data_IF_599558945090
#
_entry.id   IF_599558945090
#
_cell.length_a   1.000
_cell.length_b   1.000
_cell.length_c   1.000
_cell.angle_alpha   90.00
_cell.angle_beta   90.00
_cell.angle_gamma   90.00
#
_symmetry.space_group_name_H-M   'P 1'
#
loop_
_entity.id
_entity.type
_entity.pdbx_description
1 polymer ?
#
# COMPACT_ATOMS: atom_id res chain seq x y z
N UNK A 1 -14.79 -23.36 -12.22
CA UNK A 1 -13.66 -22.41 -11.88
C UNK A 1 -12.49 -23.05 -12.65
N UNK A 2 -12.13 -22.07 -13.58
CA UNK A 2 -11.16 -21.91 -14.55
C UNK A 2 -10.10 -22.62 -13.94
N UNK A 3 -8.62 -22.96 -14.63
CA UNK A 3 -7.46 -23.65 -13.99
C UNK A 3 -6.77 -22.62 -13.35
N UNK A 4 -6.94 -21.17 -13.91
CA UNK A 4 -5.86 -20.27 -13.94
C UNK A 4 -6.57 -19.18 -12.52
N UNK A 5 -7.47 -19.72 -11.94
CA UNK A 5 -8.51 -19.37 -10.99
C UNK A 5 -7.95 -20.17 -9.65
N UNK A 6 -7.69 -21.09 -9.93
CA UNK A 6 -7.09 -22.13 -8.89
C UNK A 6 -5.57 -22.11 -8.81
N UNK A 7 -5.01 -21.78 -9.84
CA UNK A 7 -3.49 -21.88 -9.88
C UNK A 7 -2.99 -20.45 -8.64
N UNK A 8 -3.92 -19.33 -8.92
CA UNK A 8 -4.19 -18.11 -8.60
C UNK A 8 -4.45 -18.41 -6.97
N UNK A 9 -5.38 -18.98 -6.35
CA UNK A 9 -5.72 -19.27 -5.13
C UNK A 9 -4.37 -19.90 -4.86
N UNK A 10 -3.84 -20.96 -4.56
CA UNK A 10 -3.02 -21.75 -4.23
C UNK A 10 -1.54 -20.73 -4.48
N UNK A 11 -1.25 -19.62 -5.51
CA UNK A 11 0.03 -19.05 -5.03
C UNK A 11 -0.20 -17.63 -4.55
N UNK A 12 -1.43 -17.79 -3.79
CA UNK A 12 -1.41 -16.34 -2.39
C UNK A 12 -2.07 -17.31 -1.19
N UNK A 13 -2.70 -18.25 -1.75
CA UNK A 13 -2.48 -19.11 -0.24
C UNK A 13 -4.07 -19.17 0.57
N UNK A 14 -5.13 -18.74 -0.93
CA UNK A 14 -6.24 -18.21 -0.01
C UNK A 14 -7.44 -18.42 -1.11
N UNK A 15 -8.74 -19.33 -0.40
CA UNK A 15 -9.60 -19.36 -1.64
C UNK A 15 -10.73 -18.56 -0.97
N UNK A 16 -11.16 -17.88 -2.22
CA UNK A 16 -11.92 -16.63 -2.93
C UNK A 16 -13.37 -17.54 -2.33
N UNK A 17 -14.32 -17.01 -1.89
CA UNK A 17 -15.80 -17.01 -1.86
C UNK A 17 -16.80 -16.98 -2.45
N UNK A 18 -16.15 -16.01 -3.23
CA UNK A 18 -16.68 -15.10 -4.19
C UNK A 18 -15.31 -14.87 -5.51
N UNK A 19 -15.74 -15.63 -6.27
CA UNK A 19 -13.98 -16.08 -7.45
C UNK A 19 -14.28 -14.60 -8.21
N UNK A 20 -15.61 -13.60 -8.37
CA UNK A 20 -15.30 -12.75 -9.51
C UNK A 20 -14.28 -11.59 -8.75
N UNK A 21 -14.21 -11.45 -7.28
CA UNK A 21 -13.62 -10.66 -7.35
C UNK A 21 -11.75 -10.93 -7.94
N UNK A 22 -11.43 -11.97 -7.46
CA UNK A 22 -10.52 -12.43 -8.29
C UNK A 22 -10.42 -12.43 -9.48
N UNK A 23 -11.31 -12.95 -10.30
CA UNK A 23 -11.38 -12.73 -11.62
C UNK A 23 -11.16 -10.62 -11.86
N UNK A 24 -11.78 -10.10 -11.26
CA UNK A 24 -11.36 -8.34 -11.55
C UNK A 24 -10.30 -8.53 -11.33
N UNK A 25 -9.75 -8.65 -10.24
CA UNK A 25 -8.30 -8.13 -9.63
C UNK A 25 -6.97 -8.61 -10.86
N UNK A 26 -7.16 -9.36 -11.39
CA UNK A 26 -6.29 -9.37 -12.78
C UNK A 26 -6.64 -9.28 -13.96
N UNK A 27 -7.87 -8.37 -14.16
CA UNK A 27 -7.88 -8.01 -15.54
C UNK A 27 -6.81 -6.43 -15.16
N UNK A 28 -6.16 -6.38 -16.36
CA UNK A 28 -5.07 -5.29 -16.97
C UNK A 28 -6.06 -4.32 -17.50
N UNK A 29 -5.75 -3.15 -17.20
CA UNK A 29 -6.78 -1.98 -17.84
C UNK A 29 -6.71 -2.24 -19.38
N UNK A 30 -7.95 -2.15 -19.57
CA UNK A 30 -8.47 -2.44 -21.72
C UNK A 30 -8.31 -3.75 -21.77
N UNK A 31 -8.09 -4.44 -20.72
CA UNK A 31 -8.48 -6.14 -21.50
C UNK A 31 -9.42 -6.12 -21.86
N UNK A 32 -9.88 -7.12 -22.75
CA UNK A 32 -10.78 -7.37 -23.43
C UNK A 32 -11.67 -8.70 -22.77
N UNK A 33 -12.83 -8.72 -22.36
CA UNK A 33 -13.33 -9.83 -21.54
C UNK A 33 -14.65 -10.56 -22.99
N UNK A 34 -14.18 -11.72 -23.13
CA UNK A 34 -15.18 -12.01 -23.88
C UNK A 34 -16.88 -12.41 -22.72
N UNK A 35 -17.74 -12.77 -23.73
CA UNK A 35 -18.94 -12.65 -22.77
C UNK A 35 -19.22 -14.13 -22.51
N UNK A 36 -18.51 -15.12 -22.28
CA UNK A 36 -18.49 -15.91 -21.19
C UNK A 36 -17.31 -16.70 -20.28
N UNK A 37 -16.41 -15.38 -20.39
CA UNK A 37 -15.67 -16.09 -19.81
C UNK A 37 -15.47 -15.03 -17.67
N UNK A 38 -16.48 -14.76 -17.96
CA UNK A 38 -17.05 -14.11 -16.19
C UNK A 38 -17.63 -15.68 -15.69
N UNK A 39 -17.06 -15.75 -15.38
CA UNK A 39 -17.21 -17.51 -14.64
C UNK A 39 -18.63 -16.61 -13.08
N UNK A 40 -20.06 -16.79 -13.15
CA UNK A 40 -20.77 -16.44 -12.66
C UNK A 40 -21.91 -15.02 -12.60
N UNK A 41 -21.81 -14.43 -14.07
CA UNK A 41 -22.88 -14.11 -14.94
C UNK A 41 -23.75 -15.06 -15.02
N UNK A 42 -25.11 -14.53 -14.92
CA UNK A 42 -26.47 -15.42 -15.10
C UNK A 42 -26.54 -15.72 -16.75
N UNK A 43 -26.87 -17.08 -16.92
CA UNK A 43 -27.59 -17.20 -18.21
C UNK A 43 -28.45 -16.31 -18.90
N UNK A 44 -28.11 -15.09 -19.21
CA UNK A 44 -29.22 -14.58 -20.33
C UNK A 44 -28.19 -13.81 -21.62
N UNK A 45 -29.24 -14.19 -22.35
CA UNK A 45 -28.87 -14.01 -23.70
C UNK A 45 -28.32 -12.51 -23.79
N UNK A 46 -27.18 -12.07 -23.99
CA UNK A 46 -26.87 -11.04 -24.55
C UNK A 46 -25.32 -11.33 -25.52
N UNK A 47 -25.58 -10.69 -26.74
CA UNK A 47 -24.87 -10.63 -27.36
C UNK A 47 -23.08 -11.01 -27.72
N UNK A 48 -22.92 -12.12 -28.17
CA UNK A 48 -21.35 -12.23 -28.67
C UNK A 48 -21.07 -10.91 -28.69
N UNK A 49 -20.19 -10.63 -27.97
CA UNK A 49 -19.47 -9.15 -28.01
C UNK A 49 -18.07 -8.51 -27.08
N UNK A 50 -17.36 -8.20 -27.30
CA UNK A 50 -16.47 -7.96 -26.74
C UNK A 50 -16.79 -6.92 -25.85
N UNK A 51 -16.34 -7.03 -24.82
CA UNK A 51 -16.47 -5.87 -23.75
C UNK A 51 -15.06 -5.55 -22.93
N UNK A 52 -14.79 -4.41 -23.74
CA UNK A 52 -13.41 -3.56 -22.97
C UNK A 52 -13.72 -3.49 -21.41
N UNK A 53 -12.82 -3.68 -20.68
CA UNK A 53 -13.24 -3.09 -19.41
C UNK A 53 -11.63 -2.06 -18.82
N UNK A 54 -12.01 -0.67 -19.32
CA UNK A 54 -11.05 0.06 -19.66
C UNK A 54 -10.47 0.42 -17.96
N UNK A 55 -11.04 0.31 -17.06
CA UNK A 55 -9.92 0.82 -15.85
C UNK A 55 -9.93 -0.43 -15.62
N UNK A 56 -10.09 -2.18 -15.94
CA UNK A 56 -9.35 -2.92 -15.11
C UNK A 56 -9.46 -3.38 -13.90
N UNK A 57 -8.72 -3.15 -13.01
CA UNK A 57 -8.30 -3.73 -11.60
C UNK A 57 -8.16 -2.51 -10.87
N UNK A 58 -8.17 -1.24 -11.46
CA UNK A 58 -7.81 -0.12 -10.95
C UNK A 58 -8.33 -0.06 -9.37
N UNK A 59 -9.83 0.41 -9.10
CA UNK A 59 -10.55 0.37 -8.18
C UNK A 59 -10.46 -0.44 -7.19
N UNK A 60 -10.26 -1.59 -7.47
CA UNK A 60 -9.44 -2.98 -6.31
C UNK A 60 -7.94 -2.72 -6.39
N UNK A 61 -7.38 -2.29 -7.08
CA UNK A 61 -6.01 -1.76 -6.63
C UNK A 61 -5.79 -0.75 -5.47
N UNK A 62 -6.36 0.60 -5.93
CA UNK A 62 -6.82 1.68 -4.82
C UNK A 62 -7.24 1.42 -3.43
N UNK A 63 -8.09 0.58 -3.52
CA UNK A 63 -8.58 -0.59 -1.82
C UNK A 63 -7.60 -1.02 -1.28
N UNK A 64 -6.58 -1.78 -2.61
CA UNK A 64 -5.32 -2.54 -1.72
C UNK A 64 -4.47 -2.06 -1.78
N UNK A 65 -3.62 -1.04 -2.31
CA UNK A 65 -2.99 0.01 -1.69
C UNK A 65 -3.11 0.47 0.03
N UNK A 66 -4.40 0.78 -0.16
CA UNK A 66 -4.83 1.60 1.22
C UNK A 66 -5.01 0.66 2.40
N UNK A 67 -5.47 -0.72 2.21
CA UNK A 67 -5.57 -2.11 3.09
C UNK A 67 -4.22 -2.51 3.10
N UNK A 68 -3.10 -2.56 2.17
CA UNK A 68 -1.82 -2.90 2.61
C UNK A 68 -0.68 -1.91 3.32
N UNK A 69 -1.46 -0.77 3.29
CA UNK A 69 -1.01 0.09 4.52
C UNK A 69 -1.39 -0.07 5.87
N UNK A 70 -2.92 -0.04 5.80
CA UNK A 70 -3.22 -0.32 6.47
C UNK A 70 -2.83 -1.71 7.82
N UNK A 71 -2.91 -2.68 7.05
CA UNK A 71 -2.06 -4.23 7.65
C UNK A 71 -0.76 -3.85 7.99
N UNK A 72 0.35 -2.94 7.17
CA UNK A 72 2.15 -2.42 8.09
C UNK A 72 1.72 -1.77 8.94
N UNK A 73 0.66 -0.54 9.15
CA UNK A 73 0.00 0.30 10.35
C UNK A 73 0.20 -0.49 11.77
N UNK A 74 -0.93 -1.35 11.41
CA UNK A 74 -1.48 -2.46 12.67
C UNK A 74 -0.99 -3.04 13.31
N UNK A 75 0.42 -3.94 11.97
CA UNK A 75 1.44 -5.02 12.85
C UNK A 75 2.43 -4.03 14.25
N UNK A 76 2.82 -2.64 13.07
CA UNK A 76 3.94 -1.70 13.81
C UNK A 76 2.81 -1.31 14.95
N UNK A 77 1.83 -0.89 15.39
CA UNK A 77 1.24 -0.69 16.12
C UNK A 77 0.70 -1.45 17.24
N UNK A 78 0.82 -2.57 17.17
CA UNK A 78 1.31 -3.72 18.11
C UNK A 78 2.71 -4.44 18.47
N UNK A 79 3.08 -4.01 17.78
CA UNK A 79 4.58 -3.96 18.03
C UNK A 79 5.22 -3.11 19.02
N UNK A 80 6.80 -2.72 19.20
CA UNK A 80 7.60 -2.07 19.89
C UNK A 80 8.33 -0.90 19.13
N UNK A 81 8.41 -0.75 17.76
CA UNK A 81 9.06 -0.21 16.81
C UNK A 81 8.73 1.43 16.27
N UNK A 82 10.00 1.91 16.43
CA UNK A 82 10.26 3.24 16.31
C UNK A 82 9.36 3.90 14.90
N UNK A 83 8.68 5.15 15.53
CA UNK A 83 7.68 5.25 14.05
C UNK A 83 8.26 6.10 12.75
N UNK A 84 9.73 6.25 12.82
CA UNK A 84 10.47 6.48 11.64
C UNK A 84 10.84 5.31 10.71
N UNK A 85 10.85 4.33 11.68
CA UNK A 85 10.81 2.82 10.73
C UNK A 85 9.39 2.61 9.86
N UNK A 86 8.50 2.69 10.52
CA UNK A 86 7.08 2.84 9.39
C UNK A 86 7.11 3.22 8.46
N UNK A 87 7.62 4.70 8.42
CA UNK A 87 7.89 5.50 7.13
C UNK A 87 8.05 4.42 5.72
N UNK A 88 9.63 4.23 6.96
CA UNK A 88 10.44 3.57 5.50
C UNK A 88 9.57 2.28 5.56
N UNK A 89 8.80 1.37 5.89
CA UNK A 89 8.76 0.11 6.22
C UNK A 89 7.45 -0.09 5.02
N UNK A 90 6.60 0.98 4.88
CA UNK A 90 5.26 1.33 4.26
C UNK A 90 5.96 1.85 3.27
N UNK A 91 6.59 2.64 2.95
CA UNK A 91 7.21 3.29 1.53
C UNK A 91 8.08 2.21 0.49
N UNK A 92 8.78 1.12 1.26
CA UNK A 92 9.52 0.49 0.62
C UNK A 92 8.82 -1.09 0.40
N UNK A 93 7.98 -1.27 1.19
CA UNK A 93 6.65 -2.68 0.72
C UNK A 93 6.00 -2.19 -0.27
N UNK A 94 5.17 -0.94 -0.09
CA UNK A 94 4.27 -0.99 -1.24
C UNK A 94 4.53 0.13 -2.28
N UNK A 95 6.09 -0.06 -2.25
CA UNK A 95 6.76 0.69 -3.23
C UNK A 95 6.36 -0.60 -4.99
N UNK A 96 6.15 0.17 -6.37
CA UNK A 96 5.69 -0.28 -7.06
C UNK A 96 6.60 -1.06 -7.56
N UNK A 97 8.01 -0.89 -7.53
CA UNK A 97 9.83 -1.42 -7.24
C UNK A 97 9.18 -3.12 -6.81
N UNK A 98 9.12 -3.01 -5.31
CA UNK A 98 9.00 -4.34 -4.80
C UNK A 98 7.98 -4.72 -5.29
N UNK A 99 6.78 -4.41 -5.03
CA UNK A 99 5.53 -5.37 -5.80
C UNK A 99 5.05 -5.73 -7.03
N UNK A 100 6.19 -5.61 -8.02
CA UNK A 100 6.64 -5.75 -9.32
C UNK A 100 7.61 -6.85 -8.92
N UNK A 101 8.55 -6.75 -8.18
CA UNK A 101 9.32 -7.99 -7.83
C UNK A 101 8.78 -9.03 -7.03
N UNK A 102 8.07 -9.13 -6.38
CA UNK A 102 7.10 -10.04 -5.47
C UNK A 102 5.78 -10.32 -6.45
N UNK A 103 5.19 -9.80 -7.39
CA UNK A 103 4.42 -10.73 -8.28
C UNK A 103 4.93 -11.14 -9.18
N UNK A 104 6.67 -10.87 -9.97
CA UNK A 104 6.92 -11.89 -10.36
C UNK A 104 7.73 -13.32 -10.07
N UNK A 105 8.11 -12.77 -8.42
CA UNK A 105 8.61 -14.19 -7.98
C UNK A 105 8.31 -15.12 -7.37
N UNK A 106 6.39 -14.70 -7.49
CA UNK A 106 5.31 -15.69 -6.85
C UNK A 106 4.63 -15.67 -8.95
N UNK A 107 5.34 -15.57 -9.85
CA UNK A 107 4.74 -15.66 -10.71
C UNK A 107 2.97 -15.84 -11.55
N UNK A 108 2.59 -14.68 -11.00
CA UNK A 108 1.45 -13.82 -11.25
C UNK A 108 1.63 -13.47 -12.76
N UNK A 109 2.72 -13.06 -12.99
CA UNK A 109 2.72 -12.06 -14.28
C UNK A 109 2.20 -13.41 -15.86
N UNK A 110 2.53 -14.33 -15.40
CA UNK A 110 1.76 -15.64 -15.98
C UNK A 110 0.03 -15.70 -15.81
N UNK A 111 -0.45 -14.88 -15.16
CA UNK A 111 -1.81 -15.00 -14.84
C UNK A 111 -2.53 -13.98 -15.00
N UNK A 112 -2.08 -12.56 -15.61
CA UNK A 112 -2.81 -11.34 -15.69
C UNK A 112 -3.42 -11.01 -16.98
N UNK A 113 -4.33 -11.21 -17.27
CA UNK A 113 -5.27 -10.32 -18.53
C UNK A 113 -5.11 -9.50 -19.35
N UNK A 114 -3.97 -9.27 -19.62
CA UNK A 114 -3.21 -8.34 -20.64
C UNK A 114 -4.33 -7.64 -21.46
N UNK A 115 -4.47 -6.19 -21.66
CA UNK A 115 -4.24 -5.51 -22.91
C UNK A 115 -3.71 -6.47 -24.36
N UNK A 116 -5.23 -6.69 -25.52
CA UNK A 116 -4.91 -7.36 -26.66
C UNK A 116 -3.41 -6.57 -27.41
N UNK A 117 -3.29 -5.63 -27.64
CA UNK A 117 -2.27 -4.74 -27.81
C UNK A 117 -1.10 -5.28 -27.12
N UNK A 118 -0.88 -5.26 -25.98
CA UNK A 118 0.37 -5.93 -24.94
C UNK A 118 0.49 -7.62 -25.02
N UNK A 119 -0.16 -8.49 -25.90
CA UNK A 119 -0.26 -9.86 -25.67
C UNK A 119 1.32 -10.30 -25.67
N UNK A 120 2.19 -10.05 -26.41
CA UNK A 120 3.35 -10.63 -26.57
C UNK A 120 4.40 -9.96 -25.65
N UNK A 121 4.13 -8.57 -24.68
CA UNK A 121 4.66 -8.15 -23.95
C UNK A 121 4.97 -8.72 -22.75
N UNK A 122 5.66 -8.41 -22.38
CA UNK A 122 6.11 -9.02 -20.93
C UNK A 122 4.89 -7.64 -19.90
N UNK A 123 4.56 -8.06 -19.14
CA UNK A 123 3.62 -7.42 -17.70
C UNK A 123 4.20 -6.43 -17.34
N UNK A 124 3.81 -4.81 -17.66
CA UNK A 124 4.75 -3.74 -17.04
C UNK A 124 4.64 -3.97 -15.83
N UNK A 125 5.72 -2.87 -15.24
CA UNK A 125 5.68 -3.08 -14.17
C UNK A 125 5.08 -2.51 -12.73
N UNK A 126 4.27 -1.44 -13.30
CA UNK A 126 2.83 -0.62 -12.85
C UNK A 126 1.75 -1.31 -12.95
N UNK A 127 1.37 -2.24 -14.09
CA UNK A 127 0.47 -3.01 -13.95
C UNK A 127 0.81 -4.06 -12.99
N UNK A 128 2.02 -4.55 -13.23
CA UNK A 128 2.07 -6.11 -12.21
C UNK A 128 1.66 -5.32 -10.64
N UNK A 129 2.12 -4.73 -10.05
CA UNK A 129 2.31 -3.99 -8.85
C UNK A 129 0.61 -3.32 -8.63
N UNK A 130 -0.20 -2.97 -9.36
CA UNK A 130 -1.84 -2.71 -9.40
C UNK A 130 -2.76 -4.14 -9.44
N UNK A 131 -2.13 -4.99 -9.74
CA UNK A 131 -2.42 -6.43 -9.60
C UNK A 131 -2.28 -7.18 -8.33
N UNK A 132 -0.91 -6.72 -8.10
CA UNK A 132 -0.77 -7.36 -6.37
C UNK A 132 -1.81 -6.47 -5.31
N UNK A 133 -1.68 -4.96 -5.37
CA UNK A 133 -3.07 -4.33 -4.58
C UNK A 133 -4.30 -4.56 -5.29
N UNK A 134 -4.53 -5.19 -6.25
CA UNK A 134 -5.52 -5.37 -6.59
C UNK A 134 -6.37 -6.87 -5.53
N UNK A 135 -5.69 -7.52 -5.51
CA UNK A 135 -5.48 -8.62 -5.08
C UNK A 135 -5.99 -8.85 -3.96
N UNK A 136 -5.09 -7.56 -3.24
CA UNK A 136 -5.55 -7.54 -1.51
C UNK A 136 -6.67 -6.96 -1.26
N UNK A 137 -7.18 -6.19 -2.32
CA UNK A 137 -8.20 -5.46 -2.44
C UNK A 137 -9.47 -6.35 -2.20
N UNK A 138 -8.85 -7.22 -3.22
CA UNK A 138 -10.34 -8.48 -3.61
C UNK A 138 -10.22 -9.34 -2.51
N UNK A 139 -9.42 -9.51 -1.88
CA UNK A 139 -9.20 -10.17 -0.40
C UNK A 139 -10.45 -10.40 0.84
N UNK A 140 -9.90 -8.47 0.97
CA UNK A 140 -10.27 -7.62 1.96
C UNK A 140 -11.77 -7.58 1.37
N UNK A 141 -12.79 -7.18 0.23
CA UNK A 141 -13.79 -7.38 0.02
C UNK A 141 -14.90 -8.74 0.46
N UNK A 142 -13.92 -10.34 0.37
CA UNK A 142 -14.18 -11.17 0.26
C UNK A 142 -14.01 -11.78 1.59
N UNK A 143 -13.66 -10.82 2.66
CA UNK A 143 -13.14 -11.42 3.59
C UNK A 143 -12.65 -10.28 4.91
N UNK A 144 -11.82 -10.19 5.49
CA UNK A 144 -11.38 -9.23 6.82
C UNK A 144 -9.49 -9.25 6.55
N UNK A 145 -8.84 -8.19 7.55
CA UNK A 145 -7.68 -8.03 7.55
C UNK A 145 -6.99 -9.39 7.91
N UNK A 146 -7.69 -10.06 8.72
CA UNK A 146 -6.75 -11.12 9.46
C UNK A 146 -6.20 -12.04 7.87
N UNK A 147 -7.24 -12.19 6.68
CA UNK A 147 -7.20 -12.70 5.59
C UNK A 147 -5.99 -12.31 4.67
N UNK A 148 -5.96 -10.60 4.74
CA UNK A 148 -5.20 -9.98 3.62
C UNK A 148 -4.40 -10.10 4.34
N UNK A 149 -3.50 -9.99 6.06
CA UNK A 149 -2.44 -9.87 6.81
C UNK A 149 -1.85 -11.66 6.12
N UNK A 150 -2.41 -12.51 6.31
CA UNK A 150 -2.11 -14.01 6.10
C UNK A 150 -1.89 -13.78 4.20
N UNK A 151 -2.33 -13.51 3.82
CA UNK A 151 -1.92 -13.28 1.94
C UNK A 151 -0.70 -12.75 1.73
N UNK A 152 -0.54 -11.43 2.82
CA UNK A 152 0.64 -10.68 2.54
C UNK A 152 1.48 -11.29 3.02
N UNK A 153 1.51 -12.08 4.55
CA UNK A 153 2.60 -13.18 4.99
C UNK A 153 2.74 -13.79 3.51
N UNK A 154 1.87 -15.06 2.78
CA UNK A 154 2.36 -16.05 1.80
C UNK A 154 3.44 -15.44 0.55
N UNK A 155 2.71 -14.12 0.43
CA UNK A 155 3.87 -13.33 -0.74
C UNK A 155 4.59 -12.52 -0.55
N UNK A 156 5.13 -12.86 0.58
CA UNK A 156 6.24 -12.45 1.56
C UNK A 156 6.46 -10.92 1.22
N UNK A 157 5.43 -10.25 1.17
CA UNK A 157 4.93 -8.92 1.42
C UNK A 157 5.38 -8.55 3.31
N UNK A 158 5.14 -8.96 4.55
CA UNK A 158 5.64 -8.80 5.42
C UNK A 158 6.69 -8.80 5.99
N UNK A 159 7.38 -7.88 6.38
CA UNK A 159 8.74 -7.96 6.82
C UNK A 159 8.18 -8.80 8.08
N UNK A 160 9.42 -9.53 8.30
CA UNK A 160 9.43 -10.18 10.04
C UNK A 160 9.88 -9.13 10.73
N UNK A 161 9.47 -8.17 11.07
CA UNK A 161 9.14 -7.08 12.53
C UNK A 161 9.60 -8.03 13.58
N UNK A 162 10.91 -8.25 13.89
CA UNK A 162 11.34 -8.81 15.40
C UNK A 162 10.87 -8.49 16.68
N UNK A 163 9.80 -9.27 17.31
CA UNK A 163 9.73 -8.86 18.29
C UNK A 163 10.66 -8.34 18.80
N UNK A 164 11.00 -7.09 19.11
CA UNK A 164 11.91 -7.11 20.18
C UNK A 164 11.66 -7.11 22.05
N UNK A 165 11.35 -8.44 22.32
CA UNK A 165 11.00 -9.18 23.43
C UNK A 165 11.96 -8.52 24.57
N UNK A 166 11.97 -7.60 25.37
CA UNK A 166 12.91 -7.19 26.38
C UNK A 166 13.96 -6.04 26.94
N UNK A 167 13.79 -5.02 26.11
CA UNK A 167 14.29 -3.68 26.04
C UNK A 167 13.98 -2.81 26.87
N UNK A 168 14.10 -2.84 28.32
CA UNK A 168 14.02 -1.53 29.57
C UNK A 168 14.90 -0.90 28.52
N UNK A 169 14.18 0.43 28.07
CA UNK A 169 14.99 1.66 27.88
C UNK A 169 15.37 2.70 29.44
N UNK A 170 17.36 2.34 29.90
CA UNK A 170 16.68 3.28 31.32
C UNK A 170 16.73 4.59 30.35
N UNK A 171 15.34 5.50 31.54
CA UNK A 171 15.90 6.73 31.13
C UNK A 171 16.66 7.02 32.01
N UNK A 172 17.68 7.95 31.34
CA UNK A 172 18.65 8.73 32.28
C UNK A 172 18.71 9.97 31.93
N UNK A 173 18.03 10.53 32.54
CA UNK A 173 17.96 12.02 33.06
C UNK A 173 19.86 12.15 32.90
N UNK A 174 19.78 13.93 32.53
CA UNK A 174 21.54 14.49 32.36
C UNK A 174 22.10 14.35 31.23
N UNK A 175 22.74 15.58 30.59
CA UNK A 175 22.79 16.93 30.90
C UNK A 175 23.64 17.19 29.66
N UNK A 176 23.55 18.50 29.76
CA UNK A 176 24.54 19.36 29.25
C UNK A 176 25.96 19.13 27.76
N UNK A 177 25.00 19.78 26.95
CA UNK A 177 26.51 20.63 26.01
C UNK A 177 26.98 21.10 26.71
N UNK A 178 28.71 21.47 26.17
CA UNK A 178 30.01 22.39 26.34
C UNK A 178 30.10 23.03 25.29
N UNK A 179 29.62 23.95 25.48
CA UNK A 179 30.30 25.63 24.39
C UNK A 179 31.83 26.08 25.48
N UNK A 180 32.57 25.64 24.61
CA UNK A 180 33.90 26.70 24.76
C UNK A 180 35.21 26.48 23.52
N UNK A 181 35.19 27.45 22.99
CA UNK A 181 36.96 27.61 22.39
C UNK A 181 37.17 27.24 21.30
N UNK A 182 37.41 28.54 20.27
CA UNK A 182 38.30 28.72 18.97
C UNK A 182 39.45 28.67 19.76
N UNK A 183 40.75 28.20 18.63
CA UNK A 183 42.24 28.77 18.22
C UNK A 183 42.36 29.02 17.00
N UNK A 184 42.35 30.39 16.90
CA UNK A 184 42.93 31.15 15.48
C UNK A 184 43.81 30.47 14.76
N UNK A 185 43.96 30.88 13.21
CA UNK A 185 44.84 30.97 12.22
C UNK A 185 45.17 30.26 11.26
N UNK A 186 44.97 29.35 10.08
CA UNK A 186 45.36 30.91 9.06
C UNK A 186 44.89 29.99 7.81
N UNK A 187 44.40 31.34 7.12
CA UNK A 187 44.67 32.03 5.91
C UNK A 187 44.93 30.79 4.63
N UNK A 188 44.03 30.50 4.25
CA UNK A 188 43.88 30.00 2.20
C UNK A 188 42.86 30.39 2.03
N UNK A 189 42.51 31.02 1.22
CA UNK A 189 41.35 31.64 0.04
C UNK A 189 40.62 30.51 0.12
N UNK A 190 39.12 30.88 0.14
CA UNK A 190 37.75 30.04 -0.26
C UNK A 190 37.12 30.65 -1.43
N UNK A 191 36.48 30.58 -2.19
CA UNK A 191 35.83 30.88 -3.60
C UNK A 191 34.49 31.60 -3.06
N UNK A 192 34.26 32.76 -2.92
CA UNK A 192 32.60 33.21 -3.17
C UNK A 192 31.47 32.57 -3.39
N UNK A 193 31.11 31.68 -2.56
CA UNK A 193 29.51 30.66 -3.12
C UNK A 193 28.39 31.19 -2.82
N UNK A 194 27.66 31.83 -3.55
CA UNK A 194 26.74 32.61 -4.01
C UNK A 194 25.33 32.04 -2.81
N UNK A 195 24.12 32.10 -2.66
CA UNK A 195 23.23 31.78 -1.77
C UNK A 195 23.18 30.46 -2.02
N UNK A 196 23.26 29.23 -1.15
CA UNK A 196 22.30 28.04 -1.84
C UNK A 196 20.74 28.32 -1.62
N UNK A 197 20.47 27.92 -2.86
CA UNK A 197 19.11 27.62 -3.28
C UNK A 197 18.56 26.60 -2.70
N UNK A 198 17.58 26.89 -1.49
CA UNK A 198 17.19 25.67 -0.88
C UNK A 198 16.25 24.79 -2.31
N UNK A 199 16.89 23.82 -2.23
CA UNK A 199 16.45 22.50 -3.68
C UNK A 199 14.80 22.62 -3.38
N UNK A 200 14.33 22.75 -4.22
CA UNK A 200 12.80 23.15 -4.48
C UNK A 200 12.34 21.56 -4.37
N UNK A 201 12.45 20.63 -4.30
CA UNK A 201 12.17 19.19 -4.16
C UNK A 201 12.26 19.29 -2.72
N UNK A 202 13.01 19.16 -1.56
CA UNK A 202 13.26 19.68 -0.33
C UNK A 202 11.99 20.77 0.22
N UNK A 203 11.66 21.97 -0.05
CA UNK A 203 10.44 22.95 -0.01
C UNK A 203 9.32 21.69 -0.61
N UNK A 204 9.46 21.60 -1.76
CA UNK A 204 7.38 20.52 -2.07
C UNK A 204 7.07 19.56 -0.90
N UNK A 205 8.55 18.79 -0.48
CA UNK A 205 8.07 17.44 0.64
C UNK A 205 8.18 18.44 2.11
N UNK A 206 8.17 19.47 2.26
CA UNK A 206 7.84 20.44 3.77
C UNK A 206 6.84 20.69 3.48
N UNK A 207 6.27 21.47 2.57
CA UNK A 207 5.37 21.55 2.63
C UNK A 207 3.63 20.69 2.44
N UNK A 208 4.05 19.06 1.52
CA UNK A 208 3.10 18.40 2.07
C UNK A 208 3.11 17.80 3.00
N UNK A 209 4.31 18.08 4.08
CA UNK A 209 3.89 17.29 4.97
C UNK A 209 3.40 18.33 6.40
N UNK A 210 3.23 19.45 6.25
CA UNK A 210 2.34 20.29 6.88
C UNK A 210 1.08 20.03 6.79
N UNK A 211 0.54 20.02 4.94
CA UNK A 211 -0.50 19.71 4.40
C UNK A 211 -1.37 18.17 5.02
N UNK A 212 -0.23 17.49 5.47
CA UNK A 212 -0.88 16.07 6.44
C UNK A 212 -1.01 16.66 7.66
N UNK A 213 -0.27 17.14 8.15
CA UNK A 213 -0.45 17.34 9.75
C UNK A 213 -1.54 18.39 10.18
N UNK A 214 -2.11 19.34 9.08
CA UNK A 214 -3.44 19.88 8.91
C UNK A 214 -4.48 19.01 9.00
N UNK A 215 -4.44 18.04 8.02
CA UNK A 215 -5.46 17.32 7.71
C UNK A 215 -6.12 15.77 8.68
N UNK A 216 -4.71 15.79 9.18
CA UNK A 216 -5.06 15.00 10.55
C UNK A 216 -5.37 15.56 12.16
N UNK A 217 -4.70 17.17 12.14
CA UNK A 217 -5.90 17.90 13.00
C UNK A 217 -6.76 18.03 12.89
N UNK A 218 -7.54 18.01 11.43
CA UNK A 218 -8.74 18.50 11.27
C UNK A 218 -9.51 17.27 11.72
N UNK A 219 -8.98 16.28 11.04
CA UNK A 219 -10.08 14.77 11.04
C UNK A 219 -9.84 14.26 12.58
N UNK A 220 -8.99 14.47 13.86
CA UNK A 220 -9.09 14.60 15.30
C UNK A 220 -10.19 15.55 15.61
N UNK A 221 -10.45 16.64 15.23
CA UNK A 221 -11.48 17.77 15.39
C UNK A 221 -12.92 16.84 15.39
N UNK A 222 -13.22 16.71 14.07
CA UNK A 222 -14.38 15.72 13.57
C UNK A 222 -14.72 14.78 14.72
N UNK A 223 -13.57 14.17 14.59
CA UNK A 223 -14.00 12.69 15.25
C UNK A 223 -14.68 13.03 16.87
N UNK A 224 -14.06 14.08 17.23
CA UNK A 224 -13.95 14.76 18.93
C UNK A 224 -15.19 15.39 19.12
N UNK A 225 -15.82 15.89 17.69
CA UNK A 225 -17.07 16.46 17.70
C UNK A 225 -18.37 15.81 17.14
N UNK A 226 -17.89 14.30 17.14
CA UNK A 226 -18.93 13.57 16.49
C UNK A 226 -18.94 12.34 17.89
N UNK A 227 -18.22 12.31 18.35
CA UNK A 227 -18.38 11.78 20.06
C UNK A 227 -18.93 12.58 21.01
N UNK A 228 -18.84 13.77 20.76
CA UNK A 228 -19.72 14.61 21.92
C UNK A 228 -21.36 14.32 21.23
N UNK A 229 -21.47 14.75 20.05
CA UNK A 229 -22.67 14.37 19.52
C UNK A 229 -23.13 13.35 19.79
N UNK A 230 -22.96 12.09 20.06
CA UNK A 230 -23.10 10.70 20.39
C UNK A 230 -23.37 11.00 22.00
N UNK A 231 -22.47 11.49 22.56
CA UNK A 231 -22.97 11.59 24.09
C UNK A 231 -23.99 12.77 24.25
N UNK A 232 -24.53 13.75 23.64
CA UNK A 232 -25.33 14.42 23.98
C UNK A 232 -26.54 13.95 23.69
N UNK A 233 -27.09 12.89 22.31
CA UNK A 233 -28.18 12.06 22.36
C UNK A 233 -28.73 11.63 23.14
N UNK A 234 -27.04 10.55 23.70
CA UNK A 234 -27.82 9.44 24.89
C UNK A 234 -27.99 10.55 26.34
N UNK A 235 -27.42 12.03 26.35
CA UNK A 235 -28.41 12.58 27.47
C UNK A 235 -28.99 13.23 27.75
N UNK A 236 -30.32 12.89 26.85
CA UNK A 236 -31.72 13.00 27.12
C UNK A 236 -32.58 12.29 27.09
N UNK A 237 -33.30 13.09 28.22
CA UNK A 237 -34.59 12.14 28.86
C UNK A 237 -35.65 11.67 28.30
#
# INVERSE_FOLDING_TARGET
MAPTVRKLQSRIGYNFKNVQYLWEAVQAPGAIIRSGEVEGAGTERHSVGFQRFPDGNRRLAVLGDTVLKLALVDDWYKGTEVRERLSRVVSDVGSNANLNMVGRTNGLDTLINKNPADKDAPVGAVTMAGTIEAILGAVYLDSDMKCVTEVMQNLALMPRLVRRTGMKVPMSDSMKSPVASTPSVQDQGEPETAPRDLDESLVKVMKSSQELEKAMREHSIVMQLKQRLDQNAQSTP
#
